data_IF_853815000135
#
_entry.id   IF_853815000135
#
_cell.length_a   1.000
_cell.length_b   1.000
_cell.length_c   1.000
_cell.angle_alpha   90.00
_cell.angle_beta   90.00
_cell.angle_gamma   90.00
#
_symmetry.space_group_name_H-M   'P 1'
#
loop_
_entity.id
_entity.type
_entity.pdbx_description
1 polymer ?
#
# COMPACT_ATOMS: atom_id res chain seq x y z
N UNK A 1 71.48 -10.79 -29.41
CA UNK A 1 70.33 -11.58 -29.60
C UNK A 1 70.23 -12.52 -28.87
N UNK A 2 69.15 -12.14 -27.75
CA UNK A 2 68.83 -13.06 -26.85
C UNK A 2 68.08 -12.09 -25.59
N UNK A 3 67.18 -11.44 -25.56
CA UNK A 3 66.35 -10.98 -24.81
C UNK A 3 65.03 -10.61 -25.81
N UNK A 4 64.06 -11.01 -26.57
CA UNK A 4 62.83 -11.08 -27.05
C UNK A 4 61.80 -12.07 -27.04
N UNK A 5 62.55 -13.25 -26.35
CA UNK A 5 61.45 -14.64 -26.33
C UNK A 5 60.72 -14.58 -24.80
N UNK A 6 60.62 -13.56 -24.33
CA UNK A 6 60.17 -13.69 -22.23
C UNK A 6 58.77 -13.07 -22.46
N UNK A 7 59.22 -11.90 -23.41
CA UNK A 7 57.75 -11.10 -22.74
C UNK A 7 56.37 -11.25 -23.63
N UNK A 8 56.31 -12.72 -24.51
CA UNK A 8 55.15 -13.12 -25.16
C UNK A 8 54.49 -13.91 -24.28
N UNK A 9 55.34 -14.71 -23.53
CA UNK A 9 54.73 -16.00 -22.83
C UNK A 9 54.17 -15.36 -21.70
N UNK A 10 54.33 -13.94 -20.67
CA UNK A 10 53.98 -13.22 -19.80
C UNK A 10 52.43 -12.37 -20.33
N UNK A 11 52.06 -12.69 -21.26
CA UNK A 11 50.96 -11.79 -21.61
C UNK A 11 49.77 -12.65 -22.05
N UNK A 12 49.81 -13.63 -22.64
CA UNK A 12 49.41 -15.03 -22.24
C UNK A 12 48.44 -15.38 -21.26
N UNK A 13 49.13 -15.70 -19.98
CA UNK A 13 48.47 -16.16 -18.57
C UNK A 13 47.63 -15.13 -18.14
N UNK A 14 47.57 -13.65 -18.55
CA UNK A 14 46.55 -13.00 -17.84
C UNK A 14 44.86 -12.91 -18.35
N UNK A 15 45.09 -13.27 -19.60
CA UNK A 15 43.55 -13.79 -20.30
C UNK A 15 42.77 -15.25 -19.94
N UNK A 16 43.25 -15.81 -18.82
CA UNK A 16 42.45 -16.84 -18.44
C UNK A 16 41.60 -15.92 -17.60
N UNK A 17 40.77 -15.25 -17.98
CA UNK A 17 39.22 -14.68 -17.30
C UNK A 17 38.97 -15.72 -16.36
N UNK A 18 38.55 -15.35 -15.35
CA UNK A 18 37.73 -16.32 -14.08
C UNK A 18 36.56 -16.03 -14.84
N UNK A 19 36.23 -17.16 -15.94
CA UNK A 19 34.77 -17.29 -16.31
C UNK A 19 34.24 -18.18 -15.12
N UNK A 20 33.65 -16.96 -14.33
CA UNK A 20 32.88 -17.71 -13.25
C UNK A 20 31.48 -18.13 -14.40
N UNK A 21 31.14 -19.58 -14.08
CA UNK A 21 29.85 -20.13 -14.69
C UNK A 21 28.64 -19.09 -14.31
N UNK A 22 28.46 -18.36 -15.72
CA UNK A 22 27.63 -17.53 -15.12
C UNK A 22 25.63 -18.62 -15.01
N UNK A 23 25.50 -19.15 -14.20
CA UNK A 23 25.01 -20.50 -14.01
C UNK A 23 23.57 -19.37 -14.06
N UNK A 24 23.10 -20.01 -15.00
CA UNK A 24 21.60 -19.74 -16.36
C UNK A 24 20.68 -20.20 -15.10
N UNK A 25 19.42 -19.07 -14.31
CA UNK A 25 19.17 -19.34 -13.44
C UNK A 25 17.52 -19.44 -14.09
N UNK A 26 17.52 -19.24 -15.46
CA UNK A 26 16.09 -19.98 -15.91
C UNK A 26 16.20 -21.22 -15.67
N UNK A 27 17.16 -21.92 -15.36
CA UNK A 27 17.00 -23.67 -15.14
C UNK A 27 15.70 -23.94 -13.65
N UNK A 28 15.87 -22.59 -12.64
CA UNK A 28 14.89 -22.95 -11.79
C UNK A 28 13.55 -23.31 -12.14
N UNK A 29 13.36 -24.15 -11.00
CA UNK A 29 11.95 -24.50 -10.78
C UNK A 29 11.06 -23.16 -10.09
N UNK A 30 11.34 -22.01 -10.43
CA UNK A 30 10.43 -21.20 -10.19
C UNK A 30 9.35 -20.37 -10.71
N UNK A 31 7.99 -20.45 -10.36
CA UNK A 31 6.50 -20.46 -10.88
C UNK A 31 5.72 -18.87 -10.43
N UNK A 32 5.26 -18.56 -11.17
CA UNK A 32 4.40 -17.68 -10.97
C UNK A 32 2.82 -17.60 -11.34
N UNK A 33 2.08 -17.80 -10.17
CA UNK A 33 1.14 -18.29 -9.96
C UNK A 33 -0.46 -16.94 -10.34
N UNK A 34 -1.18 -16.65 -10.99
CA UNK A 34 -2.44 -15.59 -11.14
C UNK A 34 -3.48 -16.23 -11.15
N UNK A 35 -3.91 -15.58 -10.23
CA UNK A 35 -5.68 -15.68 -9.44
C UNK A 35 -6.53 -14.92 -9.34
N UNK A 36 -7.22 -14.94 -9.99
CA UNK A 36 -8.54 -14.38 -9.87
C UNK A 36 -9.91 -14.54 -10.56
N UNK A 37 -10.96 -14.14 -10.29
CA UNK A 37 -12.18 -14.29 -11.33
C UNK A 37 -12.72 -15.29 -11.84
N UNK A 38 -12.18 -16.12 -10.77
CA UNK A 38 -12.49 -18.18 -10.76
C UNK A 38 -11.60 -18.78 -11.53
N UNK A 39 -10.52 -18.49 -12.02
CA UNK A 39 -9.17 -19.00 -12.50
C UNK A 39 -7.89 -19.05 -11.52
N UNK A 40 -7.49 -19.82 -12.23
CA UNK A 40 -5.86 -19.80 -11.34
C UNK A 40 -5.18 -20.80 -12.39
N UNK A 41 -3.79 -19.41 -12.84
CA UNK A 41 -3.30 -20.44 -14.06
C UNK A 41 -1.18 -19.90 -13.09
N UNK A 42 -0.69 -21.04 -13.47
CA UNK A 42 0.60 -20.95 -13.04
C UNK A 42 1.49 -21.30 -14.23
N UNK A 43 2.65 -20.13 -14.10
CA UNK A 43 4.01 -19.85 -15.70
C UNK A 43 5.44 -20.55 -14.67
N UNK A 44 5.98 -21.13 -15.39
CA UNK A 44 7.00 -21.63 -15.27
C UNK A 44 7.86 -20.00 -15.64
N UNK A 45 9.08 -19.84 -15.35
CA UNK A 45 9.84 -19.02 -15.72
C UNK A 45 10.26 -19.32 -17.28
N UNK A 46 10.55 -20.20 -17.64
CA UNK A 46 10.59 -20.34 -19.13
C UNK A 46 9.26 -20.28 -19.82
N UNK A 47 8.03 -20.63 -19.74
CA UNK A 47 7.02 -20.47 -19.87
C UNK A 47 6.63 -18.85 -20.44
N UNK A 48 7.01 -17.76 -19.08
CA UNK A 48 7.15 -16.52 -19.01
C UNK A 48 7.77 -15.90 -20.40
N UNK A 49 8.97 -16.32 -20.15
CA UNK A 49 9.92 -16.03 -21.29
C UNK A 49 9.41 -15.68 -22.73
N UNK A 50 8.42 -17.10 -23.19
CA UNK A 50 7.61 -17.18 -24.10
C UNK A 50 6.39 -15.72 -24.68
N UNK A 51 6.06 -15.55 -23.64
CA UNK A 51 4.77 -14.78 -23.53
C UNK A 51 5.42 -13.17 -24.20
N UNK A 52 4.34 -12.58 -24.02
CA UNK A 52 4.26 -11.33 -24.87
C UNK A 52 5.32 -10.55 -24.40
N UNK A 53 6.34 -10.46 -24.53
CA UNK A 53 7.44 -9.35 -23.53
C UNK A 53 7.27 -7.69 -24.38
N UNK A 54 6.90 -7.26 -23.09
CA UNK A 54 7.25 -5.33 -23.74
C UNK A 54 8.35 -4.89 -23.17
N UNK A 55 9.00 -3.89 -23.59
CA UNK A 55 10.00 -3.37 -22.76
C UNK A 55 10.14 -1.78 -22.77
N UNK A 56 9.90 -1.34 -21.21
CA UNK A 56 9.92 0.18 -21.36
C UNK A 56 10.37 0.73 -20.44
N UNK A 57 10.72 2.16 -20.53
CA UNK A 57 11.48 2.70 -19.32
C UNK A 57 10.45 2.99 -18.24
N UNK A 58 10.97 2.80 -16.92
CA UNK A 58 10.31 2.65 -15.56
C UNK A 58 10.99 3.28 -15.20
N UNK A 59 10.76 4.42 -14.42
CA UNK A 59 11.11 4.65 -12.60
C UNK A 59 10.12 4.09 -11.50
N UNK A 60 10.99 4.59 -10.72
CA UNK A 60 10.43 4.03 -9.04
C UNK A 60 10.92 4.71 -8.07
N UNK A 61 10.34 5.22 -7.04
CA UNK A 61 10.37 6.09 -5.57
C UNK A 61 10.75 4.59 -4.44
N UNK A 62 12.15 5.28 -4.00
CA UNK A 62 12.20 4.39 -2.76
C UNK A 62 11.96 4.98 -1.64
N UNK A 63 11.90 4.41 -0.13
CA UNK A 63 11.78 5.35 0.72
C UNK A 63 12.30 5.99 1.16
N UNK A 64 13.81 6.37 0.79
CA UNK A 64 14.52 7.53 0.73
C UNK A 64 13.63 8.75 0.06
N UNK A 65 13.06 8.82 -1.01
CA UNK A 65 12.72 9.99 -1.67
C UNK A 65 13.60 9.60 -3.15
N UNK A 66 14.48 9.09 -3.60
CA UNK A 66 15.33 8.73 -4.38
C UNK A 66 14.63 8.08 -5.55
N UNK A 67 14.43 8.69 -6.86
CA UNK A 67 14.06 8.15 -7.93
C UNK A 67 15.29 7.13 -8.56
N UNK A 68 14.90 6.18 -8.65
CA UNK A 68 15.91 5.00 -9.68
C UNK A 68 14.73 5.04 -10.97
N UNK A 69 15.78 5.15 -12.11
CA UNK A 69 15.58 4.96 -13.98
C UNK A 69 15.33 3.45 -14.33
N UNK A 70 15.48 2.66 -14.45
CA UNK A 70 15.65 1.51 -15.30
C UNK A 70 14.86 1.60 -16.30
N UNK A 71 15.84 0.41 -17.28
CA UNK A 71 14.78 -0.30 -18.66
C UNK A 71 14.17 -1.61 -18.63
N UNK A 72 12.79 -1.60 -18.31
CA UNK A 72 12.42 -3.06 -17.82
C UNK A 72 12.03 -4.19 -19.44
N UNK A 73 11.82 -5.54 -19.69
CA UNK A 73 11.20 -6.32 -19.81
C UNK A 73 10.38 -7.58 -19.20
N UNK A 74 9.62 -7.53 -19.58
CA UNK A 74 8.49 -8.39 -18.88
C UNK A 74 7.20 -8.47 -19.49
N UNK A 75 6.06 -9.18 -18.73
CA UNK A 75 4.42 -9.49 -19.43
C UNK A 75 4.04 -8.11 -18.60
N UNK A 76 3.14 -7.15 -19.43
CA UNK A 76 2.13 -6.28 -19.15
C UNK A 76 0.91 -7.74 -18.37
N UNK A 77 0.58 -7.41 -16.94
CA UNK A 77 -0.26 -7.66 -15.93
C UNK A 77 -1.77 -7.73 -16.72
N UNK A 78 -1.81 -6.74 -17.41
CA UNK A 78 -3.25 -7.21 -18.21
C UNK A 78 -3.50 -7.97 -19.55
N UNK A 79 -2.57 -8.87 -19.78
CA UNK A 79 -2.16 -10.26 -20.57
C UNK A 79 -2.89 -11.12 -19.62
N UNK A 80 -2.79 -11.20 -18.53
CA UNK A 80 -3.19 -12.40 -17.89
C UNK A 80 -4.97 -11.96 -17.66
N UNK A 81 -5.49 -10.82 -17.39
CA UNK A 81 -6.89 -10.59 -17.10
C UNK A 81 -7.41 -10.72 -18.56
N UNK A 82 -6.69 -10.66 -19.45
CA UNK A 82 -7.21 -10.59 -21.04
C UNK A 82 -8.05 -12.24 -21.31
N UNK A 83 -6.79 -13.08 -20.45
CA UNK A 83 -7.30 -14.40 -20.42
C UNK A 83 -8.40 -15.30 -19.76
N UNK A 84 -8.70 -13.88 -18.98
CA UNK A 84 -9.91 -13.79 -17.54
C UNK A 84 -10.97 -13.26 -18.47
N UNK A 85 -11.35 -12.73 -19.63
CA UNK A 85 -12.06 -12.50 -20.03
C UNK A 85 -12.47 -10.80 -19.32
N UNK A 86 -11.47 -10.20 -18.72
CA UNK A 86 -11.28 -9.09 -17.68
C UNK A 86 -10.64 -8.27 -18.22
N UNK A 87 -10.71 -6.60 -17.96
CA UNK A 87 -9.81 -6.28 -18.26
C UNK A 87 -8.91 -5.33 -16.94
N UNK A 88 -8.34 -4.08 -16.43
CA UNK A 88 -8.24 -3.58 -15.67
C UNK A 88 -9.29 -2.77 -14.84
N UNK A 89 -10.01 -2.15 -15.95
CA UNK A 89 -11.38 -1.52 -15.03
C UNK A 89 -12.22 -2.56 -14.23
N UNK A 90 -12.21 -4.08 -13.99
CA UNK A 90 -13.07 -4.60 -13.70
C UNK A 90 -11.86 -5.42 -12.27
N UNK A 91 -10.88 -4.82 -11.75
CA UNK A 91 -9.90 -4.87 -10.90
C UNK A 91 -9.79 -4.22 -9.70
N UNK A 92 -10.83 -4.66 -8.21
CA UNK A 92 -10.55 -3.76 -7.65
C UNK A 92 -9.16 -3.55 -6.80
N UNK A 93 -8.16 -4.32 -6.91
CA UNK A 93 -6.47 -4.20 -6.17
C UNK A 93 -5.86 -5.05 -7.12
N UNK A 94 -4.78 -5.62 -6.67
CA UNK A 94 -3.53 -6.65 -7.48
C UNK A 94 -2.73 -6.71 -6.02
N UNK A 95 -2.45 -8.03 -5.59
CA UNK A 95 -2.43 -8.66 -4.82
C UNK A 95 -0.77 -9.29 -5.38
N UNK A 96 0.34 -8.94 -4.48
CA UNK A 96 1.67 -9.40 -5.33
C UNK A 96 2.43 -9.82 -4.08
N UNK A 97 2.74 -11.17 -4.62
CA UNK A 97 3.05 -12.37 -3.37
C UNK A 97 4.30 -12.88 -3.81
N UNK A 98 5.01 -12.42 -3.21
CA UNK A 98 6.86 -12.98 -2.83
C UNK A 98 6.99 -14.08 -2.17
N UNK A 99 7.85 -14.95 -2.39
CA UNK A 99 8.09 -16.56 -2.01
C UNK A 99 8.25 -16.74 -0.13
N UNK A 100 9.07 -15.45 -0.06
CA UNK A 100 9.20 -15.37 1.04
C UNK A 100 7.86 -14.74 2.47
N UNK A 101 6.82 -14.57 1.61
CA UNK A 101 5.51 -14.20 2.04
C UNK A 101 5.34 -12.44 2.21
N UNK A 102 6.42 -11.85 1.59
CA UNK A 102 5.97 -10.56 1.24
C UNK A 102 4.83 -10.42 0.50
N UNK A 103 3.85 -9.43 0.68
CA UNK A 103 3.11 -9.04 0.00
C UNK A 103 2.76 -7.39 0.08
N UNK A 104 2.50 -6.95 -0.66
CA UNK A 104 1.83 -5.50 -1.35
C UNK A 104 0.97 -5.63 -2.26
N UNK A 105 -0.26 -4.67 -1.77
CA UNK A 105 -1.54 -4.47 -2.53
C UNK A 105 -1.27 -3.23 -3.45
N UNK A 106 -1.40 -3.55 -4.89
CA UNK A 106 -1.81 -2.18 -5.64
C UNK A 106 -3.15 -2.28 -5.49
N UNK A 107 -3.48 -0.56 -4.84
CA UNK A 107 -4.81 -0.25 -5.21
C UNK A 107 -5.27 -0.14 -6.88
N UNK A 108 -6.97 0.63 -6.67
CA UNK A 108 -7.27 0.34 -8.20
C UNK A 108 -7.06 1.68 -8.69
N UNK A 109 -6.58 2.57 -7.85
CA UNK A 109 -6.04 3.95 -8.16
C UNK A 109 -4.91 4.17 -9.16
N UNK A 110 -4.20 3.50 -8.85
CA UNK A 110 -2.53 3.04 -9.20
C UNK A 110 -3.12 2.64 -10.27
N UNK A 111 -3.32 1.79 -10.37
CA UNK A 111 -4.20 0.70 -11.29
C UNK A 111 -4.34 1.48 -12.68
N UNK A 112 -5.73 2.74 -12.45
CA UNK A 112 -5.77 3.13 -13.16
C UNK A 112 -4.86 3.77 -13.89
N UNK A 113 -3.54 4.34 -13.17
CA UNK A 113 -2.69 5.41 -13.65
C UNK A 113 -1.89 4.92 -14.11
N UNK A 114 -1.17 3.70 -13.82
CA UNK A 114 0.43 3.07 -13.81
C UNK A 114 0.05 1.79 -14.73
N UNK A 115 0.95 1.14 -15.42
CA UNK A 115 1.31 0.00 -16.00
C UNK A 115 1.93 -0.96 -15.10
N UNK A 116 1.73 -2.21 -14.58
CA UNK A 116 1.63 -3.74 -13.39
C UNK A 116 2.33 -4.58 -14.62
N UNK A 117 3.98 -5.00 -14.76
CA UNK A 117 4.98 -5.71 -14.81
C UNK A 117 5.14 -7.10 -14.41
N UNK A 118 5.38 -8.13 -14.98
CA UNK A 118 5.96 -9.05 -14.27
C UNK A 118 7.44 -9.21 -15.32
N UNK A 119 8.06 -8.46 -14.41
CA UNK A 119 9.48 -7.79 -14.83
C UNK A 119 10.67 -9.28 -14.69
N UNK A 120 10.98 -9.62 -16.13
CA UNK A 120 12.03 -10.79 -16.40
C UNK A 120 13.34 -10.26 -16.68
N UNK A 121 13.56 -8.64 -17.47
CA UNK A 121 15.44 -8.61 -17.31
C UNK A 121 14.68 -6.93 -16.74
N UNK A 122 16.06 -6.36 -16.89
CA UNK A 122 16.28 -4.76 -16.05
C UNK A 122 17.40 -4.88 -16.71
N UNK A 123 17.69 -3.41 -17.45
CA UNK A 123 18.79 -3.08 -18.49
C UNK A 123 19.66 -4.04 -19.26
N UNK A 124 18.65 -4.79 -19.85
CA UNK A 124 19.28 -5.48 -20.77
C UNK A 124 19.87 -6.94 -20.05
N UNK A 125 19.89 -7.25 -18.74
CA UNK A 125 20.34 -7.79 -18.13
C UNK A 125 19.01 -8.40 -17.48
N UNK A 126 19.01 -10.49 -17.51
CA UNK A 126 18.35 -11.65 -17.07
C UNK A 126 18.08 -10.65 -15.63
N UNK A 127 17.36 -11.24 -14.69
CA UNK A 127 17.36 -11.37 -13.04
C UNK A 127 18.04 -12.89 -13.23
N UNK A 128 19.23 -12.42 -12.70
CA UNK A 128 20.37 -13.53 -12.38
C UNK A 128 20.95 -13.56 -10.75
N UNK A 129 19.80 -13.38 -9.91
CA UNK A 129 20.06 -13.74 -8.90
C UNK A 129 19.10 -14.20 -8.47
N UNK A 130 19.64 -14.99 -7.09
CA UNK A 130 18.99 -16.25 -6.35
C UNK A 130 17.47 -15.12 -6.12
N UNK A 131 17.49 -13.85 -5.20
CA UNK A 131 16.64 -13.00 -4.96
C UNK A 131 16.02 -11.95 -5.82
N UNK A 132 16.11 -12.11 -7.31
CA UNK A 132 15.62 -11.41 -7.44
C UNK A 132 15.05 -12.01 -9.36
N UNK A 133 14.84 -14.05 -9.28
CA UNK A 133 14.60 -14.37 -10.48
C UNK A 133 13.34 -13.70 -11.39
N UNK A 134 12.39 -13.50 -10.94
CA UNK A 134 11.06 -12.41 -11.17
C UNK A 134 10.36 -11.23 -10.52
N UNK A 135 10.40 -10.42 -10.67
CA UNK A 135 9.85 -9.14 -9.97
C UNK A 135 8.65 -8.86 -10.47
N UNK A 136 7.65 -7.96 -9.75
CA UNK A 136 6.37 -6.97 -10.23
C UNK A 136 7.46 -5.89 -10.34
N UNK A 137 6.59 -4.88 -11.15
CA UNK A 137 7.02 -3.94 -11.70
C UNK A 137 6.15 -2.71 -12.04
N UNK A 138 5.43 -1.84 -10.64
CA UNK A 138 4.27 -0.86 -10.98
C UNK A 138 5.05 0.74 -11.52
N UNK A 139 5.07 0.98 -12.87
CA UNK A 139 5.68 1.80 -13.34
C UNK A 139 5.17 3.32 -12.88
N UNK A 140 6.22 4.18 -12.50
CA UNK A 140 6.40 5.43 -12.16
C UNK A 140 5.89 5.17 -10.65
N UNK A 141 5.75 4.10 -9.70
CA UNK A 141 5.03 4.03 -8.47
C UNK A 141 6.13 3.75 -7.47
N UNK A 142 5.98 3.95 -6.39
CA UNK A 142 6.87 3.68 -4.92
C UNK A 142 7.56 2.24 -5.29
N UNK A 143 8.87 1.94 -4.68
CA UNK A 143 9.53 0.91 -4.49
C UNK A 143 9.15 -0.57 -4.40
N UNK A 144 7.61 -0.43 -3.44
CA UNK A 144 7.08 -0.94 -2.26
C UNK A 144 6.15 -2.11 -3.13
N UNK A 145 5.82 -1.51 -4.62
CA UNK A 145 5.09 -2.51 -5.52
C UNK A 145 6.19 -3.24 -6.57
N UNK A 146 7.21 -3.25 -6.02
CA UNK A 146 8.40 -3.42 -7.00
C UNK A 146 8.96 -5.54 -5.82
N UNK A 147 7.90 -5.93 -5.91
CA UNK A 147 8.23 -7.38 -5.03
C UNK A 147 9.09 -8.12 -5.82
N UNK A 148 10.29 -8.37 -5.33
CA UNK A 148 11.27 -9.43 -5.84
C UNK A 148 10.80 -11.00 -5.21
N UNK A 149 11.34 -11.79 -6.06
CA UNK A 149 10.65 -13.29 -6.05
C UNK A 149 9.56 -13.63 -5.83
N UNK A 150 8.61 -12.54 -6.81
CA UNK A 150 7.00 -12.99 -7.08
C UNK A 150 6.84 -14.37 -7.46
N UNK A 151 5.82 -14.46 -6.42
CA UNK A 151 5.20 -16.25 -6.81
C UNK A 151 3.69 -16.22 -6.98
N UNK A 152 3.08 -15.27 -6.46
CA UNK A 152 1.72 -14.77 -7.08
C UNK A 152 1.39 -13.29 -7.44
N UNK A 153 0.30 -13.80 -7.73
CA UNK A 153 -0.67 -12.04 -8.49
C UNK A 153 -2.05 -12.44 -7.74
N UNK A 154 -2.47 -12.21 -7.31
CA UNK A 154 -4.16 -12.36 -6.82
C UNK A 154 -5.10 -11.09 -7.52
N UNK A 155 -5.51 -11.13 -8.13
CA UNK A 155 -6.62 -9.97 -9.07
C UNK A 155 -8.01 -9.95 -7.80
N UNK A 156 -8.10 -8.84 -7.35
CA UNK A 156 -9.40 -8.53 -6.79
C UNK A 156 -10.70 -8.21 -7.02
N UNK A 157 -11.83 -8.43 -6.51
CA UNK A 157 -12.88 -7.37 -7.44
C UNK A 157 -12.71 -6.36 -6.71
N UNK A 158 -13.52 -5.24 -7.35
CA UNK A 158 -13.84 -4.16 -7.04
C UNK A 158 -14.69 -3.74 -5.42
N UNK A 159 -13.89 -3.42 -4.28
CA UNK A 159 -14.82 -3.45 -3.03
C UNK A 159 -15.93 -3.00 -3.88
N UNK A 160 -17.04 -3.32 -2.77
CA UNK A 160 -18.80 -2.03 -2.77
C UNK A 160 -18.12 -0.72 -2.57
N UNK A 161 -18.33 0.15 -3.54
CA UNK A 161 -18.70 1.24 -3.05
C UNK A 161 -19.27 1.53 -1.48
N UNK A 162 -18.09 2.20 -1.34
CA UNK A 162 -18.12 2.84 0.37
C UNK A 162 -19.08 4.13 0.70
N UNK A 163 -20.17 3.88 1.13
CA UNK A 163 -20.69 4.75 1.81
C UNK A 163 -20.72 4.91 2.79
N UNK A 164 -20.03 6.03 3.51
CA UNK A 164 -19.93 6.49 4.88
C UNK A 164 -20.92 6.92 5.68
N UNK A 165 -21.95 5.88 6.38
CA UNK A 165 -22.64 6.69 7.35
C UNK A 165 -22.41 7.20 8.72
N UNK A 166 -21.53 6.53 9.10
CA UNK A 166 -20.63 6.88 10.54
C UNK A 166 -19.18 7.84 10.03
N UNK A 167 -18.59 8.83 11.08
CA UNK A 167 -17.62 9.43 11.26
C UNK A 167 -17.32 9.49 12.25
N UNK A 168 -16.13 9.67 12.73
CA UNK A 168 -15.46 9.10 14.25
C UNK A 168 -14.46 10.44 13.86
N UNK A 169 -13.46 10.75 15.35
CA UNK A 169 -12.10 11.57 15.53
C UNK A 169 -11.73 10.23 16.35
N UNK A 170 -10.27 10.16 15.75
CA UNK A 170 -9.62 8.89 16.13
C UNK A 170 -9.22 9.17 17.54
N UNK A 171 -9.08 10.93 18.41
CA UNK A 171 -8.81 11.10 19.51
C UNK A 171 -9.80 10.76 20.21
N UNK A 172 -10.91 11.26 20.54
CA UNK A 172 -11.53 10.72 21.77
C UNK A 172 -11.74 9.70 21.51
N UNK A 173 -12.01 8.63 20.48
CA UNK A 173 -12.13 7.11 20.86
C UNK A 173 -11.07 6.56 21.58
N UNK A 174 -9.74 6.80 20.82
CA UNK A 174 -8.60 6.55 21.27
C UNK A 174 -8.33 6.77 23.32
N UNK A 175 -8.62 7.99 23.38
CA UNK A 175 -8.50 7.97 24.70
C UNK A 175 -9.53 7.36 25.80
N UNK A 176 -10.48 6.41 25.55
CA UNK A 176 -11.53 5.30 25.70
C UNK A 176 -10.61 4.35 25.94
N UNK A 177 -9.90 4.07 25.01
CA UNK A 177 -9.14 2.72 25.18
C UNK A 177 -7.82 2.25 25.52
N UNK A 178 -7.56 1.46 26.38
CA UNK A 178 -6.04 0.92 26.80
C UNK A 178 -5.17 1.06 26.26
N UNK A 179 -4.02 1.86 26.81
CA UNK A 179 -2.37 1.93 25.95
C UNK A 179 -1.78 1.09 26.75
N UNK A 180 -0.84 0.78 25.76
CA UNK A 180 0.68 -0.12 26.11
C UNK A 180 1.52 0.33 25.62
N UNK A 181 3.08 -0.02 26.02
CA UNK A 181 4.12 0.29 25.61
C UNK A 181 4.28 -0.36 24.37
N UNK A 182 4.71 -0.56 23.04
CA UNK A 182 4.94 -1.04 22.07
C UNK A 182 6.27 -1.32 21.70
N UNK A 183 7.28 -1.95 21.00
CA UNK A 183 8.34 -1.79 20.16
C UNK A 183 8.39 -1.39 19.28
N UNK A 184 9.04 -0.07 18.89
CA UNK A 184 9.26 0.37 17.61
C UNK A 184 10.65 0.80 17.51
N UNK A 185 11.45 -0.60 16.81
CA UNK A 185 12.58 -0.79 16.72
C UNK A 185 13.24 -0.76 17.65
N UNK A 186 14.26 -0.30 18.74
CA UNK A 186 14.52 0.43 19.87
C UNK A 186 14.37 1.36 20.46
N UNK A 187 12.89 1.76 20.26
CA UNK A 187 11.98 2.90 21.14
C UNK A 187 10.84 2.23 21.47
N UNK A 188 10.37 2.74 22.92
CA UNK A 188 9.47 2.38 23.55
C UNK A 188 8.00 3.71 23.05
N UNK A 189 7.23 3.23 22.22
CA UNK A 189 5.96 3.90 21.65
C UNK A 189 4.64 3.68 22.35
N UNK A 190 3.95 4.78 22.16
CA UNK A 190 2.09 4.04 22.70
C UNK A 190 1.39 3.97 22.17
N UNK A 191 0.84 2.63 22.17
CA UNK A 191 -0.34 2.00 21.19
C UNK A 191 -0.95 1.69 21.74
N UNK A 192 -2.21 1.23 20.63
CA UNK A 192 -3.51 0.38 21.10
C UNK A 192 -3.39 -0.15 20.14
N UNK A 193 -4.40 -1.74 20.35
CA UNK A 193 -4.83 -2.67 19.06
C UNK A 193 -6.08 -2.15 18.11
N UNK A 194 -5.71 -1.75 16.95
CA UNK A 194 -6.27 -1.51 15.79
C UNK A 194 -7.86 -2.18 15.97
N UNK A 195 -8.22 -3.26 16.05
CA UNK A 195 -9.34 -4.10 16.90
C UNK A 195 -9.91 -3.64 17.52
N UNK A 196 -9.44 -2.98 18.80
CA UNK A 196 -10.27 -2.12 19.49
C UNK A 196 -10.28 -0.80 19.39
N UNK A 197 -10.08 0.08 18.10
CA UNK A 197 -10.50 1.12 17.77
C UNK A 197 -11.69 0.44 16.51
N UNK A 198 -11.90 -0.69 15.83
CA UNK A 198 -13.10 -1.09 15.34
C UNK A 198 -14.23 -1.98 15.93
N UNK A 199 -13.83 -2.44 17.07
CA UNK A 199 -14.76 -2.50 18.20
C UNK A 199 -15.67 -1.40 18.91
N UNK A 200 -14.76 -0.31 19.52
CA UNK A 200 -15.27 0.75 19.37
C UNK A 200 -16.46 1.59 18.44
N UNK A 201 -16.04 1.29 17.63
CA UNK A 201 -16.62 1.95 16.39
C UNK A 201 -18.03 1.19 15.94
N UNK A 202 -18.31 0.13 16.32
CA UNK A 202 -19.13 -1.29 16.36
C UNK A 202 -19.14 -1.67 15.13
N UNK A 203 -18.18 -1.47 14.10
CA UNK A 203 -18.20 -1.81 12.85
C UNK A 203 -17.19 -3.05 12.33
N UNK A 204 -18.10 -4.54 11.97
CA UNK A 204 -17.64 -5.56 11.95
C UNK A 204 -17.08 -5.97 10.46
N UNK A 205 -16.96 -4.62 9.30
CA UNK A 205 -16.62 -4.87 7.95
C UNK A 205 -15.36 -5.83 7.95
N UNK A 206 -15.38 -6.69 6.75
CA UNK A 206 -14.49 -7.27 6.52
C UNK A 206 -12.85 -6.55 6.30
N UNK A 207 -13.03 -5.65 5.94
CA UNK A 207 -11.90 -4.82 5.30
C UNK A 207 -12.00 -3.20 5.51
N UNK A 208 -10.57 -2.92 5.66
CA UNK A 208 -9.75 -1.71 6.04
C UNK A 208 -9.26 -1.15 5.47
N UNK A 209 -9.37 0.16 5.02
CA UNK A 209 -8.33 0.98 4.26
C UNK A 209 -7.92 2.11 5.30
N UNK A 210 -6.17 2.09 4.87
CA UNK A 210 -6.06 3.35 5.58
C UNK A 210 -5.11 4.24 4.74
N UNK A 211 -5.58 5.36 5.09
CA UNK A 211 -5.08 6.60 4.05
C UNK A 211 -3.90 7.29 4.64
N UNK A 212 -2.66 7.55 4.19
CA UNK A 212 -1.79 8.15 4.94
C UNK A 212 -1.95 9.85 4.31
N UNK A 213 -0.68 10.89 5.05
CA UNK A 213 -0.39 12.26 4.44
C UNK A 213 -0.16 12.30 3.10
N UNK A 214 0.94 11.11 2.97
CA UNK A 214 1.59 11.03 1.68
C UNK A 214 1.15 10.52 0.37
N UNK A 215 -0.36 10.37 0.65
CA UNK A 215 -1.38 9.81 -0.49
C UNK A 215 -1.08 8.33 -0.22
N UNK A 216 -0.26 7.42 0.44
CA UNK A 216 0.04 6.13 0.26
C UNK A 216 -1.57 5.20 0.87
N UNK A 217 -2.28 4.94 0.37
CA UNK A 217 -3.43 4.02 0.48
C UNK A 217 -3.16 2.13 1.41
N UNK A 218 -3.46 1.64 2.06
CA UNK A 218 -3.34 0.08 2.41
C UNK A 218 -4.80 -0.12 3.03
N UNK A 219 -4.75 -1.10 2.01
CA UNK A 219 -5.73 -2.30 2.50
C UNK A 219 -5.37 -3.57 3.19
N UNK A 220 -6.72 -3.73 4.29
CA UNK A 220 -6.06 -5.14 5.24
C UNK A 220 -7.40 -5.48 5.79
N UNK A 221 -7.25 -6.84 5.65
CA UNK A 221 -8.55 -7.92 5.82
C UNK A 221 -8.46 -8.46 7.24
N UNK A 222 -9.70 -8.01 7.78
CA UNK A 222 -10.23 -8.24 9.74
C UNK A 222 -9.07 -9.40 10.30
N UNK A 223 -9.14 -10.74 9.44
CA UNK A 223 -8.77 -11.81 10.09
C UNK A 223 -7.58 -11.56 10.38
N UNK A 224 -6.80 -10.70 9.37
CA UNK A 224 -5.12 -10.48 9.07
C UNK A 224 -4.76 -8.96 10.47
N UNK A 225 -5.49 -8.82 11.44
CA UNK A 225 -5.57 -7.48 11.52
C UNK A 225 -5.06 -8.27 13.36
N UNK A 226 -5.38 -9.53 13.92
CA UNK A 226 -5.35 -9.55 15.35
C UNK A 226 -4.02 -9.11 15.77
N UNK A 227 -3.02 -8.81 15.47
CA UNK A 227 -1.52 -8.92 16.49
C UNK A 227 -0.97 -7.08 15.34
N UNK A 228 -1.78 -6.18 14.98
CA UNK A 228 -2.02 -5.31 14.18
C UNK A 228 -2.20 -3.54 15.34
N UNK A 229 -1.33 -2.88 15.69
CA UNK A 229 -1.45 -1.79 16.60
C UNK A 229 -1.72 -0.40 15.52
N UNK A 230 -1.77 0.67 15.77
CA UNK A 230 -1.86 1.95 15.53
C UNK A 230 -0.92 2.99 16.91
N UNK A 231 0.42 2.76 16.60
CA UNK A 231 1.47 3.63 17.25
C UNK A 231 1.06 5.25 17.45
N UNK A 232 0.29 5.96 18.34
CA UNK A 232 0.00 7.24 19.19
C UNK A 232 1.52 8.24 19.45
N UNK A 233 2.57 7.75 19.36
CA UNK A 233 3.62 8.52 20.01
C UNK A 233 4.84 8.57 18.76
N UNK A 234 5.79 9.06 19.34
CA UNK A 234 7.05 8.82 17.91
C UNK A 234 7.08 9.31 16.99
N UNK A 235 8.01 9.17 16.11
CA UNK A 235 8.12 9.22 14.81
C UNK A 235 6.86 8.43 13.72
N UNK A 236 6.46 9.45 12.99
CA UNK A 236 5.52 8.97 11.64
C UNK A 236 4.01 8.85 12.65
N UNK A 237 3.80 9.70 13.84
CA UNK A 237 2.64 8.95 14.13
C UNK A 237 1.26 9.72 13.77
N UNK A 238 0.19 9.00 13.85
CA UNK A 238 -0.29 7.51 14.26
C UNK A 238 -0.20 6.93 12.71
N UNK A 239 0.39 5.60 13.64
CA UNK A 239 1.43 4.34 12.31
C UNK A 239 0.45 3.33 12.29
N UNK A 240 0.43 2.78 12.03
CA UNK A 240 -0.19 1.12 11.82
C UNK A 240 1.44 -0.01 11.24
N UNK A 241 1.13 -0.52 12.58
CA UNK A 241 2.50 -1.32 12.45
C UNK A 241 1.93 -2.83 12.87
N UNK A 242 2.92 -4.24 13.43
CA UNK A 242 2.56 -5.49 14.04
C UNK A 242 4.00 -5.82 14.29
N UNK A 243 4.16 -6.44 15.60
CA UNK A 243 5.40 -6.70 15.57
C UNK A 243 6.12 -7.68 14.59
N UNK A 244 5.38 -8.64 13.98
CA UNK A 244 5.86 -9.27 12.62
C UNK A 244 6.00 -8.81 11.43
N UNK A 245 5.64 -7.16 11.02
CA UNK A 245 5.89 -6.53 10.20
C UNK A 245 7.01 -6.02 10.28
N UNK A 246 7.94 -6.03 8.90
CA UNK A 246 9.18 -5.65 8.27
C UNK A 246 9.03 -3.81 7.92
N UNK A 247 10.69 -3.64 8.59
CA UNK A 247 10.51 -2.05 7.91
C UNK A 247 10.11 -1.62 6.62
N UNK A 248 9.32 -0.71 6.62
CA UNK A 248 8.58 -0.12 4.97
C UNK A 248 7.28 -0.95 4.82
N UNK A 249 6.82 -1.41 5.79
CA UNK A 249 5.45 -2.19 5.59
C UNK A 249 3.91 -1.24 6.59
N UNK A 250 4.67 -0.05 7.02
CA UNK A 250 3.92 -0.02 8.05
C UNK A 250 3.33 1.44 7.26
N UNK A 251 1.87 2.23 7.54
CA UNK A 251 1.62 3.26 7.35
C UNK A 251 1.66 4.41 8.40
N UNK A 252 2.55 5.10 8.02
CA UNK A 252 2.94 6.44 8.54
C UNK A 252 2.10 7.45 8.85
N UNK A 253 1.77 8.59 9.47
CA UNK A 253 0.97 9.76 9.53
C UNK A 253 -0.10 9.34 8.99
N UNK A 254 -0.87 8.28 9.32
CA UNK A 254 -2.52 8.03 8.81
C UNK A 254 -3.38 9.56 8.83
N UNK A 255 -3.85 9.76 8.09
CA UNK A 255 -5.22 10.62 8.16
C UNK A 255 -6.15 9.81 7.93
N UNK A 256 -6.85 8.99 7.74
CA UNK A 256 -8.13 7.84 7.79
C UNK A 256 -7.85 6.72 8.55
N UNK A 257 -8.97 5.65 8.67
CA UNK A 257 -9.19 4.87 8.85
C UNK A 257 -10.49 4.43 8.21
N UNK A 258 -10.78 3.70 7.08
CA UNK A 258 -12.25 3.40 6.46
C UNK A 258 -12.65 1.92 6.76
N UNK A 259 -13.74 1.79 7.15
CA UNK A 259 -14.76 0.70 6.89
C UNK A 259 -15.20 0.60 5.24
N UNK A 260 -16.17 -0.61 5.29
CA UNK A 260 -17.53 -0.11 4.51
C UNK A 260 -18.41 0.82 4.69
N UNK A 261 -18.88 1.28 6.06
CA UNK A 261 -19.60 2.32 6.70
C UNK A 261 -19.25 3.35 7.68
N UNK A 262 -17.92 3.21 7.73
CA UNK A 262 -17.33 4.07 8.90
C UNK A 262 -16.43 4.68 8.38
N UNK A 263 -16.14 6.07 9.09
CA UNK A 263 -14.51 6.57 9.08
C UNK A 263 -14.05 7.26 10.20
N UNK A 264 -13.10 6.89 10.70
CA UNK A 264 -12.29 7.22 11.29
C UNK A 264 -11.47 8.41 11.03
N UNK A 265 -10.97 9.68 11.60
CA UNK A 265 -10.07 10.70 11.21
C UNK A 265 -9.40 10.66 12.26
N UNK A 266 -7.89 10.77 11.90
CA UNK A 266 -7.16 11.00 12.72
C UNK A 266 -6.74 12.97 12.63
N UNK A 267 -6.64 13.41 13.16
CA UNK A 267 -7.18 15.07 13.21
C UNK A 267 -5.65 15.70 13.60
N UNK A 268 -4.80 14.97 13.97
CA UNK A 268 -3.57 15.52 14.33
C UNK A 268 -2.29 15.50 12.56
N UNK A 269 -2.53 14.74 12.04
CA UNK A 269 -2.38 14.21 10.50
C UNK A 269 -2.81 15.12 9.60
N UNK A 270 -4.00 15.81 9.50
CA UNK A 270 -4.71 16.77 8.70
C UNK A 270 -4.19 18.24 7.99
N UNK A 271 -3.72 18.80 9.18
CA UNK A 271 -2.50 19.90 9.32
C UNK A 271 -1.44 19.33 8.47
N UNK A 272 -0.90 18.06 8.40
CA UNK A 272 0.26 17.76 7.41
C UNK A 272 -0.26 17.72 6.00
N UNK A 273 -1.63 17.68 5.36
CA UNK A 273 -1.95 16.77 4.79
C UNK A 273 -2.55 18.24 3.70
N UNK A 274 -1.75 18.06 2.48
CA UNK A 274 -2.15 18.50 1.28
C UNK A 274 -3.54 17.76 0.06
N UNK A 275 -4.24 17.12 0.74
CA UNK A 275 -4.93 16.06 0.22
C UNK A 275 -6.15 16.50 1.15
N UNK A 276 -6.97 17.17 1.55
CA UNK A 276 -7.53 17.40 2.56
C UNK A 276 -9.21 17.41 1.42
N UNK A 277 -9.00 18.19 0.21
CA UNK A 277 -10.06 19.04 -0.52
C UNK A 277 -10.81 17.47 -1.09
N UNK A 278 -9.87 16.30 -1.28
CA UNK A 278 -10.55 15.00 -1.83
C UNK A 278 -10.49 14.08 -0.76
N UNK A 279 -10.49 14.00 0.31
CA UNK A 279 -10.71 12.97 1.66
C UNK A 279 -11.95 13.11 2.08
N UNK A 280 -12.41 14.81 2.35
CA UNK A 280 -13.88 15.14 2.86
C UNK A 280 -14.92 14.78 1.32
N UNK A 281 -14.55 14.89 0.16
CA UNK A 281 -15.81 14.28 -0.65
C UNK A 281 -16.59 15.25 -0.78
N UNK A 282 -17.33 15.30 -2.35
CA UNK A 282 -18.72 15.87 -2.10
C UNK A 282 -19.51 16.25 -1.28
N UNK A 283 -20.09 15.25 -0.50
CA UNK A 283 -20.79 15.59 0.17
C UNK A 283 -20.41 16.14 1.81
N UNK A 284 -19.21 15.76 1.91
CA UNK A 284 -18.70 17.11 3.28
C UNK A 284 -17.95 18.47 3.08
N UNK A 285 -18.58 19.36 2.56
CA UNK A 285 -17.79 20.55 1.95
C UNK A 285 -17.21 21.63 3.11
N UNK A 286 -17.47 21.38 4.26
CA UNK A 286 -16.75 22.10 4.98
C UNK A 286 -16.52 20.80 6.62
N UNK A 287 -15.24 20.49 6.56
CA UNK A 287 -14.63 20.89 8.06
C UNK A 287 -13.97 21.84 8.92
N UNK A 288 -14.64 21.93 9.54
CA UNK A 288 -14.28 23.34 10.59
C UNK A 288 -13.37 22.99 11.85
N UNK A 289 -12.18 23.51 11.98
CA UNK A 289 -11.46 23.11 12.85
C UNK A 289 -11.45 24.03 14.20
N UNK A 290 -11.95 23.86 15.71
CA UNK A 290 -12.05 25.16 16.05
C UNK A 290 -11.34 24.66 17.31
N UNK A 291 -9.70 25.17 17.01
CA UNK A 291 -8.70 24.47 18.38
C UNK A 291 -8.85 23.38 18.82
N UNK A 292 -8.74 22.59 19.59
CA UNK A 292 -8.02 21.36 19.69
C UNK A 292 -9.63 20.61 19.73
N UNK A 293 -10.85 20.83 18.69
CA UNK A 293 -12.06 20.23 18.27
C UNK A 293 -12.20 19.94 17.34
N UNK A 294 -12.78 19.50 16.51
CA UNK A 294 -13.04 18.96 15.32
C UNK A 294 -14.70 18.63 15.42
N UNK A 295 -15.07 19.29 14.37
CA UNK A 295 -16.97 19.82 14.47
C UNK A 295 -17.19 19.38 12.72
N UNK A 296 -18.01 17.78 12.49
CA UNK A 296 -18.14 17.47 11.34
C UNK A 296 -19.70 18.53 10.95
N UNK A 297 -20.01 19.67 9.83
CA UNK A 297 -21.16 19.86 9.25
C UNK A 297 -21.49 19.50 8.20
N UNK A 298 -22.75 19.23 7.66
CA UNK A 298 -23.55 18.91 6.46
C UNK A 298 -24.06 20.29 6.55
N UNK A 299 -23.39 20.44 5.13
CA UNK A 299 -24.09 21.92 4.58
C UNK A 299 -25.11 22.26 4.00
N UNK A 300 -26.21 21.05 3.72
CA UNK A 300 -27.36 21.03 2.85
C UNK A 300 -28.64 21.61 3.56
N UNK A 301 -28.58 22.00 4.44
CA UNK A 301 -29.70 22.70 5.31
C UNK A 301 -29.07 22.77 6.53
N UNK A 302 -28.20 23.13 6.81
CA UNK A 302 -27.81 23.56 8.39
C UNK A 302 -27.26 24.84 8.45
N UNK A 303 -28.18 25.49 9.37
CA UNK A 303 -27.56 26.88 10.13
C UNK A 303 -26.60 26.52 11.53
N UNK A 304 -25.34 27.03 11.43
CA UNK A 304 -24.73 26.63 12.81
C UNK A 304 -24.30 27.97 13.29
N UNK A 305 -24.51 28.44 14.83
CA UNK A 305 -24.02 29.05 15.24
C UNK A 305 -22.92 28.77 16.63
N UNK A 306 -21.47 29.47 16.64
CA UNK A 306 -20.36 29.19 17.54
C UNK A 306 -20.99 30.15 18.30
N UNK A 307 -21.33 29.38 19.76
CA UNK A 307 -21.97 29.90 21.19
C UNK A 307 -20.42 29.40 22.56
N UNK A 308 -19.34 30.07 22.92
CA UNK A 308 -18.62 29.82 23.64
C UNK A 308 -17.74 28.17 23.89
N UNK A 309 -17.07 27.80 22.60
CA UNK A 309 -16.41 26.58 22.50
C UNK A 309 -17.95 25.53 22.18
N UNK A 310 -18.93 25.67 22.06
CA UNK A 310 -20.07 25.05 21.64
C UNK A 310 -20.52 25.48 20.54
N UNK A 311 -20.49 24.32 19.07
CA UNK A 311 -21.35 24.35 18.07
C UNK A 311 -22.53 24.15 17.69
N UNK A 312 -23.63 24.80 17.85
CA UNK A 312 -25.16 24.48 18.12
C UNK A 312 -25.97 24.51 16.84
N UNK A 313 -26.01 23.49 16.09
CA UNK A 313 -27.03 23.50 14.64
C UNK A 313 -28.01 23.12 14.95
N UNK A 314 -29.17 24.17 14.36
CA UNK A 314 -30.69 23.61 14.25
C UNK A 314 -30.83 23.11 12.88
N UNK A 315 -31.24 21.53 12.98
CA UNK A 315 -31.53 21.16 12.26
C UNK A 315 -32.99 21.17 11.58
N UNK A 316 -33.38 21.56 10.13
CA UNK A 316 -34.62 21.30 9.35
C UNK A 316 -35.21 20.00 9.79
N UNK A 317 -36.78 19.63 10.48
CA UNK A 317 -37.13 18.57 10.84
C UNK A 317 -37.46 17.23 10.07
N UNK A 318 -37.22 17.61 8.48
CA UNK A 318 -37.33 16.47 7.59
C UNK A 318 -36.67 15.19 7.31
N UNK A 319 -35.30 15.75 7.65
CA UNK A 319 -34.03 15.10 7.40
C UNK A 319 -33.16 14.74 8.41
N UNK A 320 -33.05 12.86 8.88
CA UNK A 320 -32.11 12.54 9.76
C UNK A 320 -32.75 12.14 11.29
N UNK A 321 -33.57 11.07 11.37
CA UNK A 321 -33.36 10.16 12.44
C UNK A 321 -31.75 9.98 12.73
N UNK A 322 -31.78 9.87 13.92
CA UNK A 322 -29.77 9.78 14.59
C UNK A 322 -29.10 10.65 14.47
N UNK A 323 -28.66 11.68 15.40
CA UNK A 323 -27.48 12.20 15.66
C UNK A 323 -27.18 11.65 16.73
N UNK A 324 -26.42 11.26 16.93
CA UNK A 324 -25.60 11.29 18.37
C UNK A 324 -25.40 12.10 19.16
N UNK A 325 -25.94 12.64 20.62
CA UNK A 325 -25.60 13.00 21.35
C UNK A 325 -24.67 12.97 22.42
N UNK A 326 -23.35 13.46 21.81
CA UNK A 326 -22.05 13.06 23.36
C UNK A 326 -21.75 14.78 23.99
N UNK A 327 -22.85 14.65 24.95
CA UNK A 327 -22.17 15.67 26.04
C UNK A 327 -21.98 14.75 27.50
N UNK A 328 -20.75 15.10 27.59
CA UNK A 328 -20.41 14.73 29.22
C UNK A 328 -20.83 15.78 30.24
N UNK A 329 -21.02 14.73 31.58
CA UNK A 329 -21.62 16.23 32.74
C UNK A 329 -20.50 16.79 32.84
#
# INVERSE_FOLDING_TARGET
MKKLGILWVLLSVLLMGCQSEEKDLRDMNHTVTFVGFGMEETYTLNELYELPLQQTDSTRLTSTGETIVSKIKGVDVSYFLEKMGKSMNDVGSVRLIATDGYLAEVPRELLAQSKLFVVLEEDGKFLDHEDQIVKSGLIDQRSLYWVRLLSRVEFTEPLPQRSFTQWFFAEPLIDSLETFDFDVYIYKEKAVYLLDILDKIEDDSEVVVMTAVDGLTKVERRPDLVNTVIVLSGEGNPMFTAKDIGKGREVKSMITLDTLSSRVIFTGSLTKSFILESLLGEDMNELVLVGDRTVTVNPKNTECEVVMDVITCEFDSQTIDNVVRMSRP
#
